data_IF_471405324931
#
_entry.id   IF_471405324931
#
_cell.length_a   1.000
_cell.length_b   1.000
_cell.length_c   1.000
_cell.angle_alpha   90.00
_cell.angle_beta   90.00
_cell.angle_gamma   90.00
#
_symmetry.space_group_name_H-M   'P 1'
#
loop_
_entity.id
_entity.type
_entity.pdbx_description
1 polymer ?
#
# COMPACT_ATOMS: atom_id res chain seq x y z
N UNK A 1 -38.87 20.21 -21.98
CA UNK A 1 -37.32 20.85 -21.42
C UNK A 1 -36.89 20.13 -20.67
N UNK A 2 -35.80 19.14 -20.71
CA UNK A 2 -35.15 18.10 -21.06
C UNK A 2 -33.85 17.98 -19.64
N UNK A 3 -34.44 18.20 -18.41
CA UNK A 3 -33.86 18.90 -16.92
C UNK A 3 -32.95 17.58 -16.25
N UNK A 4 -32.45 17.01 -17.58
CA UNK A 4 -31.10 16.10 -16.97
C UNK A 4 -30.09 16.76 -16.95
N UNK A 5 -30.29 17.44 -15.41
CA UNK A 5 -28.65 17.48 -15.11
C UNK A 5 -27.56 16.51 -15.66
N UNK A 6 -26.11 17.28 -15.94
CA UNK A 6 -25.40 16.07 -16.16
C UNK A 6 -24.89 15.78 -14.38
N UNK A 7 -25.14 14.38 -14.57
CA UNK A 7 -24.57 13.78 -13.24
C UNK A 7 -23.53 14.22 -13.14
N UNK A 8 -22.70 14.72 -11.94
CA UNK A 8 -21.76 15.22 -11.61
C UNK A 8 -20.43 14.19 -12.28
N UNK A 9 -19.47 13.88 -13.18
CA UNK A 9 -18.81 12.86 -13.71
C UNK A 9 -18.52 12.57 -12.53
N UNK A 10 -18.58 11.06 -12.02
CA UNK A 10 -17.48 10.17 -10.88
C UNK A 10 -16.40 10.43 -11.45
N UNK A 11 -15.54 11.30 -11.30
CA UNK A 11 -13.92 11.03 -11.57
C UNK A 11 -13.61 10.22 -10.02
N UNK A 12 -13.31 9.15 -11.01
CA UNK A 12 -12.15 8.12 -9.64
C UNK A 12 -11.09 8.46 -9.27
N UNK A 13 -10.50 8.74 -8.09
CA UNK A 13 -9.80 9.45 -7.47
C UNK A 13 -8.23 8.37 -8.29
N UNK A 14 -7.27 8.66 -8.64
CA UNK A 14 -6.24 8.44 -9.11
C UNK A 14 -4.72 8.36 -8.57
N UNK A 15 -3.91 7.48 -8.37
CA UNK A 15 -2.49 7.08 -8.09
C UNK A 15 -1.51 7.16 -9.75
N UNK A 16 -0.29 7.01 -9.72
CA UNK A 16 0.62 7.23 -10.99
C UNK A 16 1.41 5.92 -10.48
N UNK A 17 1.31 4.79 -11.55
CA UNK A 17 2.14 3.62 -11.29
C UNK A 17 3.18 3.99 -13.02
N UNK A 18 4.67 3.74 -12.62
CA UNK A 18 5.23 4.18 -13.50
C UNK A 18 5.41 5.48 -14.70
N UNK A 19 4.48 6.55 -14.22
CA UNK A 19 4.14 7.56 -15.04
C UNK A 19 3.25 7.16 -15.92
N UNK A 20 2.13 6.39 -15.21
CA UNK A 20 0.38 6.09 -15.56
C UNK A 20 -0.20 6.32 -14.81
N UNK A 21 -1.37 6.98 -14.70
CA UNK A 21 -2.43 7.64 -13.99
C UNK A 21 -3.56 6.07 -14.33
N UNK A 22 -3.48 5.36 -12.94
CA UNK A 22 -5.00 4.86 -12.83
C UNK A 22 -5.78 4.74 -11.94
N UNK A 23 -7.18 4.12 -12.10
CA UNK A 23 -8.56 4.71 -11.05
C UNK A 23 -7.53 3.83 -10.01
N UNK A 24 -8.38 4.06 -8.60
CA UNK A 24 -8.50 3.60 -7.65
C UNK A 24 -10.07 3.70 -6.54
N UNK A 25 -10.60 2.84 -5.92
CA UNK A 25 -11.56 2.47 -5.25
C UNK A 25 -11.20 3.17 -3.92
N UNK A 26 -11.93 4.51 -2.96
CA UNK A 26 -11.54 4.41 -1.60
C UNK A 26 -11.69 3.24 -1.20
N UNK A 27 -10.84 3.49 -0.03
CA UNK A 27 -10.21 2.21 0.99
C UNK A 27 -9.71 1.15 0.37
N UNK A 28 -9.05 0.60 -0.91
CA UNK A 28 -8.44 -0.31 -1.41
C UNK A 28 -6.76 0.26 -1.21
N UNK A 29 -6.01 -0.97 -1.42
CA UNK A 29 -4.59 -0.76 -1.15
C UNK A 29 -3.93 -1.12 -2.38
N UNK A 30 -2.64 -0.20 -2.49
CA UNK A 30 -2.07 0.34 -3.51
C UNK A 30 -2.22 -0.89 -4.84
N UNK A 31 -1.89 -2.22 -4.07
CA UNK A 31 -1.39 -3.39 -5.10
C UNK A 31 -2.64 -3.73 -5.26
N UNK A 32 -4.26 -3.71 -5.17
CA UNK A 32 -5.13 -4.21 -5.88
C UNK A 32 -5.84 -2.81 -6.63
N UNK A 33 -5.27 -2.30 -6.68
CA UNK A 33 -5.57 -1.06 -7.84
C UNK A 33 -4.93 -1.30 -8.84
N UNK A 34 -3.65 -1.43 -8.30
CA UNK A 34 -2.21 -1.83 -9.79
C UNK A 34 -2.85 -3.44 -10.58
N UNK A 35 -3.42 -4.29 -10.03
CA UNK A 35 -3.87 -5.52 -10.33
C UNK A 35 -4.77 -5.43 -11.29
N UNK A 36 -6.02 -4.36 -10.75
CA UNK A 36 -6.90 -4.13 -11.70
C UNK A 36 -6.86 -3.28 -12.78
N UNK A 37 -5.88 -2.06 -12.91
CA UNK A 37 -5.04 -2.24 -14.18
C UNK A 37 -4.16 -2.61 -14.81
N UNK A 38 -4.03 -3.99 -14.77
CA UNK A 38 -3.25 -4.65 -15.02
C UNK A 38 -1.54 -4.36 -14.70
N UNK A 39 -0.96 -3.92 -14.28
CA UNK A 39 0.04 -3.32 -13.76
C UNK A 39 0.56 -3.95 -12.66
N UNK A 40 0.89 -5.00 -12.97
CA UNK A 40 1.62 -5.88 -11.66
C UNK A 40 3.31 -5.45 -11.49
N UNK A 41 3.13 -6.13 -10.37
CA UNK A 41 4.90 -5.62 -9.46
C UNK A 41 6.00 -6.45 -10.93
N UNK A 42 6.63 -5.75 -10.93
CA UNK A 42 7.70 -6.19 -11.66
C UNK A 42 8.61 -7.34 -11.73
N UNK A 43 8.48 -8.13 -10.11
CA UNK A 43 9.33 -9.45 -9.56
C UNK A 43 8.10 -10.62 -10.29
N UNK A 44 7.21 -10.34 -10.18
CA UNK A 44 6.10 -11.26 -10.70
C UNK A 44 6.03 -12.18 -8.83
N UNK A 45 5.33 -13.58 -9.16
CA UNK A 45 5.26 -14.27 -7.81
C UNK A 45 3.74 -14.25 -7.23
N UNK A 46 3.98 -15.30 -6.62
CA UNK A 46 2.87 -15.31 -5.56
C UNK A 46 2.50 -14.23 -4.47
N UNK A 47 1.06 -13.46 -4.89
CA UNK A 47 1.06 -12.27 -3.84
C UNK A 47 0.19 -12.58 -2.79
N UNK A 48 0.50 -12.40 -1.80
CA UNK A 48 -0.02 -13.06 0.00
C UNK A 48 -1.33 -12.01 0.39
N UNK A 49 -1.23 -11.02 -0.14
CA UNK A 49 -1.98 -9.90 0.13
C UNK A 49 -1.78 -9.56 1.99
N UNK A 50 -0.99 -10.11 2.71
CA UNK A 50 -0.68 -9.77 4.02
C UNK A 50 0.73 -8.92 4.67
N UNK A 51 1.47 -8.91 3.13
CA UNK A 51 2.41 -8.24 3.68
C UNK A 51 3.62 -8.55 4.33
N UNK A 52 3.73 -10.75 4.00
CA UNK A 52 4.78 -11.28 3.91
C UNK A 52 5.30 -11.22 3.02
N UNK A 53 4.98 -12.06 1.88
CA UNK A 53 5.52 -11.89 0.76
C UNK A 53 6.20 -10.38 0.35
N UNK A 54 7.95 -10.49 -0.46
CA UNK A 54 8.35 -9.63 -0.86
C UNK A 54 8.16 -9.55 -2.43
N UNK A 55 6.73 -10.07 -2.99
CA UNK A 55 6.44 -9.89 -4.29
C UNK A 55 5.38 -8.31 -4.98
N UNK A 56 5.28 -7.79 -3.77
CA UNK A 56 4.56 -6.46 -4.14
C UNK A 56 5.72 -5.61 -3.63
N UNK A 57 6.66 -5.35 -3.74
CA UNK A 57 7.54 -4.39 -2.94
C UNK A 57 7.87 -3.34 -4.53
N UNK A 58 7.28 -2.42 -4.03
CA UNK A 58 8.18 -1.02 -4.76
C UNK A 58 8.36 0.38 -4.15
N UNK A 59 8.97 1.38 -4.54
CA UNK A 59 9.05 2.62 -4.33
C UNK A 59 8.02 3.53 -4.38
N UNK A 60 7.44 4.40 -3.04
CA UNK A 60 6.14 4.51 -3.04
C UNK A 60 6.69 5.85 -2.43
N UNK A 61 6.09 7.11 -3.36
CA UNK A 61 6.16 8.61 -2.70
C UNK A 61 7.74 8.52 -2.25
N UNK A 62 8.64 8.22 -3.29
CA UNK A 62 10.34 8.36 -3.15
C UNK A 62 10.65 7.03 -2.17
N UNK A 63 9.95 6.65 -1.29
CA UNK A 63 10.58 5.59 0.08
C UNK A 63 10.62 4.10 -0.77
N UNK A 64 11.50 3.32 -0.65
CA UNK A 64 11.96 2.31 -1.67
C UNK A 64 11.45 1.30 -0.75
N UNK A 65 10.73 -0.28 -1.27
CA UNK A 65 10.80 -1.23 -0.26
C UNK A 65 9.43 -1.39 0.33
N UNK A 66 8.16 -0.31 -0.23
CA UNK A 66 7.43 -0.33 0.52
C UNK A 66 6.42 -1.48 0.16
N UNK A 67 5.42 -2.03 0.93
CA UNK A 67 4.50 -3.35 0.84
C UNK A 67 3.32 -2.71 0.02
N UNK A 68 3.01 -2.53 -1.39
CA UNK A 68 2.07 -1.96 -2.09
C UNK A 68 0.54 -2.32 -1.77
N UNK A 69 0.75 -3.99 -0.50
CA UNK A 69 -0.31 -4.61 -0.42
C UNK A 69 -1.15 -3.88 1.02
N UNK A 70 -0.01 -3.25 1.54
CA UNK A 70 -0.30 -2.84 3.28
C UNK A 70 -0.39 -1.09 2.93
N UNK A 71 -0.59 -1.12 1.60
CA UNK A 71 -0.16 0.70 1.45
C UNK A 71 -1.64 1.02 0.77
N UNK A 72 -2.58 2.04 1.73
CA UNK A 72 -4.12 2.98 1.50
C UNK A 72 -3.27 3.18 -0.02
N UNK A 73 -3.95 3.31 -1.09
CA UNK A 73 -4.23 3.88 -2.27
C UNK A 73 -4.77 5.47 -1.81
N UNK A 74 -3.79 6.33 -2.37
CA UNK A 74 -4.04 7.84 -2.45
C UNK A 74 -4.09 8.52 -3.59
N UNK A 75 -5.11 9.62 -3.51
CA UNK A 75 -5.05 10.42 -5.04
C UNK A 75 -3.65 11.02 -5.05
N UNK A 76 -2.72 10.76 -5.94
CA UNK A 76 -1.68 11.52 -6.52
C UNK A 76 -0.57 10.94 -5.99
N UNK A 77 -0.89 9.63 -5.03
CA UNK A 77 0.36 8.70 -4.91
C UNK A 77 1.16 8.42 -6.09
N UNK A 78 2.93 8.50 -6.17
CA UNK A 78 3.20 7.85 -7.08
C UNK A 78 4.32 6.58 -6.53
N UNK A 79 3.78 5.43 -7.43
CA UNK A 79 4.56 3.95 -7.32
C UNK A 79 5.26 3.63 -8.36
N UNK A 80 7.13 3.75 -8.42
CA UNK A 80 7.43 3.11 -9.36
C UNK A 80 7.85 1.66 -8.76
N UNK A 81 7.54 0.87 -10.18
CA UNK A 81 7.97 -0.65 -9.50
C UNK A 81 9.71 -0.98 -9.63
N UNK A 82 10.35 -1.94 -8.96
CA UNK A 82 11.43 -1.96 -9.08
C UNK A 82 12.31 -2.04 -10.23
N UNK A 83 13.43 -2.05 -10.80
CA UNK A 83 14.00 -2.42 -11.88
C UNK A 83 13.68 -3.90 -12.19
N UNK A 84 13.63 -4.37 -13.11
CA UNK A 84 13.90 -5.43 -13.57
C UNK A 84 15.58 -6.10 -14.00
N UNK A 85 16.37 -4.83 -14.05
CA UNK A 85 17.48 -5.20 -14.56
C UNK A 85 18.68 -5.64 -12.93
N UNK A 86 18.10 -5.52 -11.88
CA UNK A 86 18.78 -6.32 -10.28
C UNK A 86 19.46 -5.29 -10.03
N UNK A 87 19.53 -3.94 -10.04
CA UNK A 87 19.92 -2.75 -9.62
C UNK A 87 18.95 -2.78 -8.39
N UNK A 88 19.79 -2.73 -6.76
CA UNK A 88 18.98 -2.33 -5.77
C UNK A 88 18.47 -0.76 -5.62
N UNK A 89 17.51 -0.39 -5.49
CA UNK A 89 17.13 1.13 -4.46
C UNK A 89 18.26 1.58 -4.33
N UNK A 90 18.74 2.70 -4.72
CA UNK A 90 19.20 3.73 -4.11
C UNK A 90 19.25 3.95 -2.89
N UNK A 91 20.09 4.05 -1.71
CA UNK A 91 19.88 4.01 -0.05
C UNK A 91 19.51 5.95 -0.60
N UNK A 92 18.63 6.14 0.62
CA UNK A 92 18.40 7.81 0.56
C UNK A 92 19.33 8.64 0.80
N UNK A 93 20.13 9.86 -0.04
CA UNK A 93 21.16 10.37 0.13
C UNK A 93 21.13 10.96 1.58
N UNK A 94 19.72 11.15 2.32
CA UNK A 94 19.99 11.29 3.51
C UNK A 94 20.00 10.66 4.46
N UNK A 95 20.43 10.26 5.75
CA UNK A 95 20.63 9.66 6.66
C UNK A 95 19.62 10.34 7.79
N UNK A 96 19.10 11.30 7.60
CA UNK A 96 18.26 12.20 8.80
C UNK A 96 17.52 11.28 9.80
N UNK A 97 17.57 11.03 11.42
CA UNK A 97 16.88 10.52 12.22
C UNK A 97 15.32 10.87 11.34
N UNK A 98 14.54 9.57 11.80
CA UNK A 98 12.61 9.86 11.68
C UNK A 98 12.52 10.96 12.79
N UNK A 99 11.09 11.37 12.61
CA UNK A 99 10.62 12.23 13.79
C UNK A 99 10.37 11.47 14.90
N UNK A 100 10.94 12.21 16.24
CA UNK A 100 10.91 11.42 16.98
C UNK A 100 9.41 10.64 17.27
N UNK A 101 9.08 9.59 17.72
CA UNK A 101 7.61 9.07 17.94
C UNK A 101 7.65 9.13 19.56
N UNK A 102 6.41 9.06 20.25
CA UNK A 102 6.45 9.08 21.72
C UNK A 102 5.72 7.48 21.64
N UNK A 103 6.73 6.90 22.78
CA UNK A 103 6.62 5.29 22.64
C UNK A 103 6.31 5.31 24.42
N UNK A 104 5.37 4.26 24.79
CA UNK A 104 4.63 4.49 26.16
C UNK A 104 5.20 3.06 26.56
N UNK A 105 5.61 2.45 27.69
CA UNK A 105 5.66 1.15 28.22
C UNK A 105 4.04 1.07 28.80
N UNK A 106 3.42 -0.32 28.75
CA UNK A 106 2.69 -0.89 28.56
C UNK A 106 2.71 -2.38 29.25
N UNK A 107 2.04 -2.30 30.64
CA UNK A 107 2.08 -3.91 31.55
C UNK A 107 0.90 -4.49 31.14
N UNK A 108 0.98 -5.65 31.09
CA UNK A 108 -0.34 -6.70 30.83
C UNK A 108 0.15 -7.82 31.57
N UNK A 109 -0.39 -8.76 32.08
CA UNK A 109 -0.38 -10.37 31.98
C UNK A 109 0.13 -10.90 30.97
N UNK A 110 -1.05 -10.82 29.85
CA UNK A 110 -0.92 -11.71 28.54
C UNK A 110 -1.44 -10.59 27.49
N UNK A 111 -0.50 -10.66 26.93
CA UNK A 111 -0.99 -10.39 25.51
C UNK A 111 -0.97 -10.87 23.89
N UNK A 112 -2.28 -10.81 23.24
CA UNK A 112 -2.55 -11.38 21.90
C UNK A 112 -2.07 -10.90 20.89
N UNK A 113 -1.23 -11.51 19.98
CA UNK A 113 -1.15 -10.69 18.92
C UNK A 113 -1.32 -11.55 17.82
N UNK A 114 -2.13 -11.13 16.77
CA UNK A 114 -3.16 -11.46 15.67
C UNK A 114 -4.30 -11.44 16.17
N UNK A 115 -5.47 -10.88 15.25
CA UNK A 115 -7.13 -10.57 15.97
C UNK A 115 -7.98 -11.44 14.85
N UNK A 116 -6.98 -12.45 14.09
CA UNK A 116 -7.99 -13.68 13.84
C UNK A 116 -9.24 -13.88 14.88
N UNK A 117 -9.80 -15.57 14.06
CA UNK A 117 -10.99 -16.24 15.16
C UNK A 117 -9.88 -16.93 16.64
N UNK A 118 -8.72 -17.28 15.77
CA UNK A 118 -7.78 -18.07 16.73
C UNK A 118 -7.16 -16.67 17.88
N UNK A 119 -6.77 -15.54 17.78
CA UNK A 119 -6.63 -14.62 18.62
C UNK A 119 -7.90 -14.02 19.57
N UNK A 120 -9.37 -14.12 18.92
CA UNK A 120 -10.35 -13.78 19.41
C UNK A 120 -10.90 -14.74 20.64
N UNK A 121 -10.77 -15.83 20.31
CA UNK A 121 -10.68 -16.59 21.18
C UNK A 121 -10.17 -17.04 21.89
N UNK A 122 -7.99 -16.62 22.03
CA UNK A 122 -7.43 -16.78 23.49
C UNK A 122 -7.85 -15.67 23.99
N UNK A 123 -8.58 -13.89 23.28
CA UNK A 123 -8.88 -13.15 24.28
C UNK A 123 -10.13 -13.35 24.93
N UNK A 124 -10.78 -13.73 24.72
CA UNK A 124 -11.86 -14.20 25.30
C UNK A 124 -12.01 -14.96 26.52
N UNK A 125 -10.78 -15.20 26.97
CA UNK A 125 -10.73 -16.05 28.02
C UNK A 125 -9.58 -15.70 29.31
#
# INVERSE_FOLDING_TARGET
MDDRLPSKLNVSPKLIVDNHPIPFTPGENALTAMLRADCHPTGGGCLCLAGDCPHCLATVDGVSYVRTCQTPARPGMVVQRHHADGAYPPLPLDDRPAPAVTATNLFCDVVIIGMGEGGQAAAAQ
#
